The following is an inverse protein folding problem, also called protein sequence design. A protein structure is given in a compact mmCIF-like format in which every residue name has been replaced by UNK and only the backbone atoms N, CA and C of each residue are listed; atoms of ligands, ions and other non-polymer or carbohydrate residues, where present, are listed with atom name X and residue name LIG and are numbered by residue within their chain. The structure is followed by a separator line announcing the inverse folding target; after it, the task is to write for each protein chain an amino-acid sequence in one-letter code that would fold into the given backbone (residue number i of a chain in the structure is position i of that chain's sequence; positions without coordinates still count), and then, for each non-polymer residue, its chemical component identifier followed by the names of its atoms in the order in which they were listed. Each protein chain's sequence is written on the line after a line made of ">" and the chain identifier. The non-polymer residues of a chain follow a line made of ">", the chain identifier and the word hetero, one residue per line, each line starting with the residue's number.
data_IF_344903586501
#
_entry.id   IF_344903586501
#
_cell.length_a   1.000
_cell.length_b   1.000
_cell.length_c   1.000
_cell.angle_alpha   90.00
_cell.angle_beta   90.00
_cell.angle_gamma   90.00
#
_symmetry.space_group_name_H-M   'P 1'
#
loop_
_entity.id
_entity.type
_entity.pdbx_description
1 polymer ?
#
# COMPACT_ATOMS: atom_id res chain seq x y z
N UNK A 1 -3.98 8.66 -27.86
CA UNK A 1 -3.66 9.35 -26.73
C UNK A 1 -2.37 8.28 -26.33
N UNK A 2 -1.36 9.34 -25.98
CA UNK A 2 -0.12 7.81 -25.17
C UNK A 2 -0.83 7.67 -23.74
N UNK A 3 -0.81 6.75 -23.79
CA UNK A 3 -0.94 5.88 -22.10
C UNK A 3 -0.09 5.75 -21.31
N UNK A 4 -0.20 7.02 -20.01
CA UNK A 4 0.61 7.32 -19.18
C UNK A 4 1.34 5.72 -18.36
N UNK A 5 2.17 5.43 -19.00
CA UNK A 5 2.71 4.29 -17.75
C UNK A 5 2.55 4.25 -16.41
N UNK A 6 1.87 3.39 -15.83
CA UNK A 6 1.86 4.16 -13.97
C UNK A 6 2.80 2.75 -13.41
N UNK A 7 3.73 2.90 -12.54
CA UNK A 7 3.99 1.92 -11.62
C UNK A 7 3.16 1.69 -10.27
N UNK A 8 2.56 1.20 -9.99
CA UNK A 8 2.26 0.83 -8.34
C UNK A 8 2.79 -0.08 -7.44
N UNK A 9 3.28 0.62 -6.65
CA UNK A 9 4.14 -0.04 -5.38
C UNK A 9 3.55 0.22 -3.89
N UNK A 10 2.85 -0.78 -3.34
CA UNK A 10 2.75 -0.91 -1.51
C UNK A 10 3.44 -1.54 -0.88
N UNK A 11 4.26 -0.88 0.49
CA UNK A 11 4.88 -1.89 1.17
C UNK A 11 4.95 -1.44 2.35
N UNK A 12 4.54 -2.47 3.13
CA UNK A 12 5.05 -1.92 4.65
C UNK A 12 6.34 -1.99 5.22
N UNK A 13 6.65 -1.42 5.63
CA UNK A 13 7.87 -0.23 5.90
C UNK A 13 8.27 -0.39 7.31
N UNK A 14 7.20 -1.07 7.83
CA UNK A 14 8.00 -1.07 9.41
C UNK A 14 9.24 -1.48 10.16
N UNK A 15 9.69 -2.83 9.07
CA UNK A 15 11.43 -3.51 9.68
C UNK A 15 12.41 -2.91 9.14
N UNK A 16 11.93 -1.96 8.21
CA UNK A 16 13.10 -0.98 7.16
C UNK A 16 13.69 -0.19 8.00
N UNK A 17 13.06 0.66 9.02
CA UNK A 17 13.55 1.43 10.05
C UNK A 17 14.25 0.97 11.25
N UNK A 18 14.09 -0.32 11.43
CA UNK A 18 15.00 -1.34 12.59
C UNK A 18 16.72 -1.80 11.73
N UNK A 19 16.99 -1.94 10.54
CA UNK A 19 17.98 -1.99 10.13
C UNK A 19 17.92 -0.64 8.52
N UNK A 20 18.65 0.17 9.40
CA UNK A 20 18.80 1.07 7.76
C UNK A 20 20.26 0.72 7.27
N UNK A 21 21.05 0.06 7.43
CA UNK A 21 22.01 0.25 7.09
C UNK A 21 22.36 -1.13 6.05
N UNK A 22 21.60 -2.34 6.25
CA UNK A 22 21.46 -3.10 5.29
C UNK A 22 19.77 -3.36 4.41
N UNK A 23 18.99 -3.49 5.56
CA UNK A 23 17.76 -3.30 4.82
C UNK A 23 17.25 -2.12 3.90
N UNK A 24 17.29 -1.47 4.51
CA UNK A 24 16.82 0.53 3.54
C UNK A 24 17.26 0.53 2.35
N UNK A 25 19.30 0.25 2.42
CA UNK A 25 19.61 0.42 1.12
C UNK A 25 19.45 -0.92 0.23
N UNK A 26 19.19 -2.10 -0.01
CA UNK A 26 18.66 -3.22 -0.18
C UNK A 26 17.26 -2.82 -0.89
N UNK A 27 16.50 -2.55 0.01
CA UNK A 27 14.87 -2.00 -0.78
C UNK A 27 15.04 -0.81 -1.68
N UNK A 28 16.31 0.25 -1.70
CA UNK A 28 16.33 1.27 -1.85
C UNK A 28 16.68 0.55 -3.78
N UNK A 29 17.74 -0.02 -3.50
CA UNK A 29 18.22 -0.62 -4.64
C UNK A 29 17.25 -1.48 -5.50
N UNK A 30 16.82 -2.08 -4.99
CA UNK A 30 15.36 -3.11 -5.98
C UNK A 30 14.07 -2.51 -6.16
N UNK A 31 14.38 -1.31 -5.68
CA UNK A 31 13.23 -0.42 -6.33
C UNK A 31 13.83 0.25 -7.08
N UNK A 32 15.00 0.82 -7.56
CA UNK A 32 15.54 1.70 -8.60
C UNK A 32 15.69 0.61 -9.54
N UNK A 33 16.61 -0.52 -9.48
CA UNK A 33 16.58 -1.64 -10.44
C UNK A 33 15.07 -1.75 -11.22
N UNK A 34 13.94 -1.66 -10.25
CA UNK A 34 12.27 -1.32 -10.92
C UNK A 34 12.00 -0.38 -11.34
N UNK A 35 12.23 0.79 -10.88
CA UNK A 35 12.03 1.97 -12.13
C UNK A 35 13.03 1.89 -13.44
N UNK A 36 14.18 1.98 -13.21
CA UNK A 36 15.40 1.57 -14.59
C UNK A 36 14.32 0.52 -15.26
N UNK A 37 13.87 -0.93 -14.83
CA UNK A 37 13.39 -1.50 -15.67
C UNK A 37 11.92 -1.24 -16.59
N UNK A 38 11.41 -0.76 -16.00
CA UNK A 38 9.87 -0.21 -15.79
C UNK A 38 9.36 0.73 -16.82
N UNK A 39 10.66 2.01 -16.64
CA UNK A 39 10.67 3.01 -16.88
C UNK A 39 9.22 3.51 -17.22
N UNK A 40 8.76 4.18 -15.64
CA UNK A 40 7.08 3.98 -15.12
C UNK A 40 7.32 5.81 -15.54
N UNK A 41 6.34 6.31 -16.20
CA UNK A 41 5.86 7.98 -16.60
C UNK A 41 5.23 8.09 -14.83
N UNK A 42 4.45 8.26 -14.16
CA UNK A 42 3.95 7.98 -12.72
C UNK A 42 4.13 6.37 -11.63
N UNK A 43 4.45 7.17 -10.92
CA UNK A 43 4.68 5.97 -9.90
C UNK A 43 3.68 6.32 -8.38
N UNK A 44 2.93 5.71 -8.20
CA UNK A 44 2.43 5.65 -6.87
C UNK A 44 3.33 4.39 -6.05
N UNK A 45 3.52 5.05 -4.90
CA UNK A 45 4.73 4.46 -3.98
C UNK A 45 3.85 4.38 -2.43
N UNK A 46 3.45 3.47 -1.97
CA UNK A 46 2.27 3.66 -0.73
C UNK A 46 3.28 3.04 -0.03
N UNK A 47 3.11 3.56 1.47
CA UNK A 47 3.91 2.73 2.38
C UNK A 47 2.65 2.43 3.95
N UNK A 48 3.49 1.65 4.42
CA UNK A 48 2.15 1.62 5.65
C UNK A 48 3.67 1.14 6.65
N UNK A 49 2.94 1.52 8.48
CA UNK A 49 4.09 1.28 9.35
C UNK A 49 5.18 2.75 8.89
N UNK A 50 5.32 3.47 8.24
CA UNK A 50 6.35 4.39 8.25
C UNK A 50 6.66 5.04 9.51
N UNK A 51 7.69 4.90 9.85
CA UNK A 51 8.70 5.33 11.31
C UNK A 51 8.85 4.22 12.51
N UNK A 52 8.54 2.58 11.54
CA UNK A 52 8.34 1.75 12.51
C UNK A 52 8.04 1.29 13.62
N UNK A 53 8.42 0.31 14.83
CA UNK A 53 7.83 0.14 16.34
C UNK A 53 8.77 1.53 17.33
N UNK A 54 9.69 1.96 16.63
CA UNK A 54 10.34 3.47 17.35
C UNK A 54 10.61 4.78 16.95
N UNK A 55 9.23 5.29 16.93
CA UNK A 55 9.33 6.15 16.11
C UNK A 55 10.12 7.43 16.25
N UNK A 56 10.35 7.91 17.74
CA UNK A 56 11.45 9.30 17.96
C UNK A 56 12.63 8.54 17.52
N UNK A 57 13.02 7.82 17.60
CA UNK A 57 14.60 7.60 16.85
C UNK A 57 14.29 6.90 15.65
N UNK A 58 13.49 6.51 14.89
CA UNK A 58 13.21 6.22 13.55
C UNK A 58 13.16 7.57 12.19
N UNK A 59 12.57 8.69 12.64
CA UNK A 59 12.21 9.82 12.30
C UNK A 59 13.37 10.23 10.77
N UNK A 60 14.37 10.26 11.90
CA UNK A 60 15.73 10.47 10.45
C UNK A 60 15.58 9.76 10.19
N UNK A 61 15.94 8.45 9.92
CA UNK A 61 15.69 7.11 8.97
C UNK A 61 14.79 7.68 8.00
N UNK A 62 13.63 7.95 8.20
CA UNK A 62 12.65 8.18 7.11
C UNK A 62 12.52 9.55 6.57
N UNK A 63 13.13 10.32 7.11
CA UNK A 63 14.09 11.43 6.00
C UNK A 63 14.85 10.98 5.19
N UNK A 64 16.14 10.37 5.77
CA UNK A 64 16.84 10.13 4.64
C UNK A 64 16.02 8.71 4.03
N UNK A 65 15.57 8.24 4.31
CA UNK A 65 14.82 7.16 2.95
C UNK A 65 13.98 7.92 1.77
N UNK A 66 13.70 8.42 2.76
CA UNK A 66 12.43 9.88 1.46
C UNK A 66 13.79 10.53 0.41
N UNK A 67 14.65 11.26 1.18
CA UNK A 67 15.83 11.61 0.58
C UNK A 67 16.48 10.59 -0.56
N UNK A 68 17.07 9.74 0.19
CA UNK A 68 17.50 8.95 -0.41
C UNK A 68 16.66 8.23 -1.78
N UNK A 69 15.28 8.01 -1.82
CA UNK A 69 14.65 8.04 -3.21
C UNK A 69 14.65 9.26 -3.90
N UNK A 70 14.40 10.51 -3.57
CA UNK A 70 14.60 11.42 -4.15
C UNK A 70 15.97 11.97 -5.35
N UNK A 71 17.12 11.56 -4.66
CA UNK A 71 18.23 12.02 -5.06
C UNK A 71 18.45 11.15 -5.82
N UNK A 72 17.87 9.58 -5.83
CA UNK A 72 18.40 8.90 -6.73
C UNK A 72 18.80 9.33 -8.39
N UNK A 73 19.99 8.26 -8.91
CA UNK A 73 20.02 8.92 -10.11
C UNK A 73 18.50 8.93 -11.57
N UNK A 74 18.22 7.25 -11.16
CA UNK A 74 16.89 6.57 -11.97
C UNK A 74 15.70 7.43 -11.78
N UNK A 75 16.09 8.61 -10.49
CA UNK A 75 14.61 9.61 -9.88
C UNK A 75 15.05 11.12 -11.09
N UNK A 76 16.16 11.29 -11.78
CA UNK A 76 16.74 12.93 -12.05
C UNK A 76 15.51 12.99 -12.97
N UNK A 77 14.67 12.49 -13.33
CA UNK A 77 13.53 13.08 -14.89
C UNK A 77 12.62 13.51 -14.20
N UNK A 78 11.92 13.05 -12.67
CA UNK A 78 10.73 12.99 -12.05
C UNK A 78 10.50 14.62 -11.47
N UNK A 79 9.82 15.22 -12.63
CA UNK A 79 10.00 16.56 -11.88
C UNK A 79 9.18 17.41 -10.54
N UNK A 80 7.95 16.19 -10.80
CA UNK A 80 6.87 16.29 -10.03
C UNK A 80 6.86 15.05 -8.87
N UNK A 81 7.49 16.16 -7.73
CA UNK A 81 7.20 15.12 -6.33
C UNK A 81 5.79 15.11 -5.46
N UNK A 82 5.40 14.33 -4.49
CA UNK A 82 4.56 15.04 -3.51
C UNK A 82 4.68 13.95 -2.51
N UNK A 83 4.81 14.07 -1.43
CA UNK A 83 5.36 13.26 -0.55
C UNK A 83 4.50 13.59 0.61
N UNK A 84 3.71 12.73 1.13
CA UNK A 84 2.66 12.63 2.39
C UNK A 84 2.65 11.70 3.46
N UNK A 85 3.44 11.98 4.53
CA UNK A 85 4.13 11.27 5.38
C UNK A 85 3.29 11.62 6.98
N UNK A 86 2.62 10.37 7.35
CA UNK A 86 1.69 10.76 8.66
C UNK A 86 2.80 10.34 9.76
N UNK A 87 3.72 10.57 10.22
CA UNK A 87 4.55 10.86 11.57
C UNK A 87 3.91 11.32 12.89
N UNK A 88 2.92 11.75 13.04
CA UNK A 88 2.17 12.68 14.36
C UNK A 88 1.71 11.32 15.21
N UNK A 89 2.61 10.59 15.87
CA UNK A 89 2.46 9.73 16.40
C UNK A 89 1.94 10.36 18.37
N UNK A 90 1.89 11.33 18.46
CA UNK A 90 1.13 12.27 19.65
C UNK A 90 -0.19 12.25 19.23
N UNK A 91 -0.43 12.70 18.07
CA UNK A 91 -2.17 12.80 17.56
C UNK A 91 -3.06 10.75 17.49
N UNK A 92 -2.81 10.16 18.93
CA UNK A 92 -3.29 9.08 18.70
C UNK A 92 -4.58 8.39 18.02
N UNK A 93 -5.52 9.91 18.10
CA UNK A 93 -6.79 9.68 17.21
C UNK A 93 -6.83 9.32 16.04
N UNK A 94 -5.76 10.25 15.38
CA UNK A 94 -5.97 10.33 13.46
C UNK A 94 -4.34 9.55 12.86
N UNK A 95 -3.88 9.58 13.90
CA UNK A 95 -2.43 8.58 13.58
C UNK A 95 -2.70 7.28 12.90
N UNK A 96 -1.84 7.32 12.05
CA UNK A 96 -1.92 6.12 10.23
C UNK A 96 -0.91 5.50 10.59
N UNK A 97 -0.04 6.28 10.79
CA UNK A 97 1.60 5.90 10.51
C UNK A 97 1.84 5.81 8.48
N UNK A 98 0.56 5.91 7.81
CA UNK A 98 0.77 5.96 6.41
C UNK A 98 1.79 6.45 5.56
N UNK A 99 2.67 6.61 4.48
CA UNK A 99 2.94 6.98 3.47
C UNK A 99 2.72 7.22 2.08
N UNK A 100 2.33 8.25 1.47
CA UNK A 100 2.19 8.28 0.39
C UNK A 100 3.41 8.77 -0.61
N UNK A 101 3.91 8.48 -1.48
CA UNK A 101 5.04 9.09 -2.38
C UNK A 101 4.85 9.18 -3.62
N UNK A 102 4.57 9.82 -4.64
CA UNK A 102 4.26 10.05 -5.73
C UNK A 102 5.27 11.00 -6.87
N UNK A 103 5.51 10.30 -7.90
CA UNK A 103 6.44 10.95 -8.75
C UNK A 103 6.15 10.87 -9.92
N UNK A 104 5.97 12.27 -10.77
CA UNK A 104 5.65 12.23 -12.05
C UNK A 104 6.91 12.31 -13.25
N UNK A 105 7.36 11.85 -13.98
CA UNK A 105 8.53 12.68 -15.11
C UNK A 105 7.51 13.47 -15.94
N UNK A 106 9.00 13.99 -16.21
CA UNK A 106 8.87 15.62 -17.02
C UNK A 106 8.23 15.52 -18.24
N UNK A 107 7.70 14.35 -19.33
CA UNK A 107 7.20 13.81 -20.48
C UNK A 107 5.78 13.94 -20.56
N UNK A 108 5.31 14.19 -18.64
CA UNK A 108 3.80 14.08 -18.22
C UNK A 108 3.37 15.40 -18.86
N UNK A 109 2.65 15.56 -19.97
CA UNK A 109 2.10 17.11 -20.57
C UNK A 109 1.52 17.84 -19.68
N UNK A 110 0.53 17.02 -18.86
CA UNK A 110 -0.70 17.82 -18.22
C UNK A 110 -0.68 16.71 -16.76
N UNK A 111 -0.32 17.15 -15.35
CA UNK A 111 -1.16 16.50 -14.52
C UNK A 111 -1.64 17.43 -13.31
N UNK A 112 -3.01 17.12 -12.66
CA UNK A 112 -3.40 18.11 -11.51
C UNK A 112 -3.21 17.05 -10.78
N UNK A 113 -3.58 18.05 -9.19
CA UNK A 113 -4.12 17.20 -7.73
C UNK A 113 -5.57 18.04 -7.19
N UNK A 114 -5.97 16.59 -7.03
CA UNK A 114 -7.41 17.81 -6.74
C UNK A 114 -7.32 17.65 -4.95
N UNK A 115 -7.89 19.32 -4.68
CA UNK A 115 -7.94 19.56 -2.87
C UNK A 115 -9.77 19.13 -2.60
N UNK A 116 -9.78 18.26 -1.87
CA UNK A 116 -10.85 17.43 -1.29
C UNK A 116 -11.11 18.57 -0.39
N UNK A 117 -10.92 19.91 0.41
CA UNK A 117 -11.34 21.17 1.18
C UNK A 117 -11.95 21.39 -0.24
N UNK A 118 -11.36 22.64 -0.89
CA UNK A 118 -11.88 23.22 -1.97
C UNK A 118 -12.79 22.57 -2.99
N UNK A 119 -12.77 21.59 -3.43
CA UNK A 119 -13.74 20.83 -4.27
C UNK A 119 -12.54 21.03 -5.79
N UNK A 120 -11.21 21.79 -5.91
CA UNK A 120 -10.73 22.23 -6.94
C UNK A 120 -9.17 21.51 -7.60
N UNK A 121 -8.61 21.82 -8.97
CA UNK A 121 -7.37 20.91 -9.15
C UNK A 121 -6.40 21.74 -8.70
N UNK A 122 -5.25 21.47 -8.82
CA UNK A 122 -4.31 22.11 -8.09
C UNK A 122 -3.36 21.57 -8.78
N UNK A 123 -2.38 22.28 -9.22
CA UNK A 123 -0.91 21.97 -10.40
C UNK A 123 0.18 21.08 -9.73
N UNK A 124 0.85 20.24 -10.05
CA UNK A 124 1.49 19.57 -9.76
C UNK A 124 2.71 19.83 -9.92
N UNK A 125 3.26 20.70 -10.82
CA UNK A 125 5.10 21.16 -11.07
C UNK A 125 5.64 20.94 -9.64
N UNK A 126 6.84 20.89 -9.71
CA UNK A 126 7.80 20.51 -9.02
C UNK A 126 7.39 19.55 -7.85
N UNK A 127 8.24 19.85 -6.49
CA UNK A 127 8.21 19.12 -5.29
C UNK A 127 7.70 19.19 -3.98
N UNK A 128 6.56 18.86 -3.38
CA UNK A 128 6.05 19.05 -2.00
C UNK A 128 6.12 17.72 -1.14
N UNK A 129 6.76 18.21 0.02
CA UNK A 129 6.66 17.58 1.09
C UNK A 129 6.09 17.58 2.34
N UNK A 130 5.02 16.99 2.50
CA UNK A 130 4.48 17.07 4.45
C UNK A 130 4.87 16.00 5.01
N UNK A 131 5.51 16.55 5.84
CA UNK A 131 5.56 15.49 7.29
C UNK A 131 5.57 15.42 8.35
N UNK A 132 5.58 15.00 9.28
CA UNK A 132 4.61 15.20 9.88
C UNK A 132 2.98 15.13 10.73
N UNK A 133 2.85 16.36 10.71
CA UNK A 133 1.23 16.50 11.15
C UNK A 133 0.24 16.73 9.75
N UNK A 134 -0.49 15.89 8.79
CA UNK A 134 -0.97 16.01 7.75
C UNK A 134 -1.99 16.27 7.63
N UNK A 135 -2.99 16.65 8.87
CA UNK A 135 -4.39 16.71 8.80
C UNK A 135 -5.16 17.66 8.15
N UNK A 136 -4.40 18.78 8.12
CA UNK A 136 -4.78 19.70 7.56
C UNK A 136 -4.35 20.02 6.36
N UNK A 137 -4.01 19.14 5.42
CA UNK A 137 -2.96 18.99 4.16
C UNK A 137 -4.31 18.69 2.87
N UNK A 138 -4.85 19.47 1.97
CA UNK A 138 -6.64 19.47 1.17
C UNK A 138 -6.29 18.23 0.36
N UNK A 139 -4.86 18.34 -0.37
CA UNK A 139 -4.59 17.37 -1.64
C UNK A 139 -4.75 15.87 -1.04
N UNK A 140 -5.08 15.77 0.47
CA UNK A 140 -5.16 14.24 0.94
C UNK A 140 -6.55 13.91 1.71
N UNK A 141 -7.14 12.66 1.62
CA UNK A 141 -8.20 12.16 2.32
C UNK A 141 -7.88 11.59 3.87
N UNK A 142 -7.67 11.24 4.17
CA UNK A 142 -7.61 10.70 4.96
C UNK A 142 -8.26 10.03 6.41
N UNK A 143 -8.33 8.79 6.80
CA UNK A 143 -8.96 8.53 8.31
C UNK A 143 -8.37 7.36 8.73
N UNK A 144 -8.28 7.52 9.91
CA UNK A 144 -7.99 6.18 11.23
C UNK A 144 -9.54 5.35 10.89
N UNK A 145 -8.99 4.66 10.84
CA UNK A 145 -10.76 3.44 11.30
C UNK A 145 -10.99 3.40 13.00
N UNK A 146 -12.25 3.96 13.14
CA UNK A 146 -12.75 3.81 14.75
C UNK A 146 -12.25 2.66 15.26
N UNK A 147 -12.42 2.85 16.64
CA UNK A 147 -11.54 1.81 17.41
C UNK A 147 -12.53 0.73 18.10
N UNK A 148 -13.90 0.64 18.01
CA UNK A 148 -14.70 -0.31 17.69
C UNK A 148 -14.90 -1.08 16.55
N UNK A 149 -14.32 -1.27 15.81
CA UNK A 149 -13.44 -1.83 14.30
C UNK A 149 -12.80 -2.91 15.19
N UNK A 150 -12.07 -3.18 16.44
CA UNK A 150 -11.16 -3.44 16.66
C UNK A 150 -11.02 -3.65 18.19
N UNK A 151 -12.09 -3.97 19.16
CA UNK A 151 -12.19 -3.99 20.53
C UNK A 151 -10.72 -4.11 21.36
N UNK A 152 -10.22 -4.85 21.01
CA UNK A 152 -9.26 -5.89 21.49
C UNK A 152 -8.15 -5.14 21.89
N UNK A 153 -7.89 -4.00 20.79
CA UNK A 153 -6.83 -3.09 20.74
C UNK A 153 -7.22 -1.90 20.83
N UNK A 154 -6.43 -1.36 22.26
CA UNK A 154 -6.53 0.23 22.94
C UNK A 154 -5.99 1.20 22.08
N UNK A 155 -5.20 0.87 20.49
CA UNK A 155 -4.26 1.49 20.05
C UNK A 155 -4.09 0.83 18.77
N UNK A 156 -4.52 1.53 17.60
CA UNK A 156 -4.26 1.06 16.36
C UNK A 156 -3.85 2.60 15.58
N UNK A 157 -3.09 2.05 14.58
CA UNK A 157 -2.80 2.91 13.26
C UNK A 157 -2.97 2.21 12.34
N UNK A 158 -4.33 1.72 11.73
CA UNK A 158 -4.71 1.42 10.76
C UNK A 158 -5.95 2.50 10.34
N UNK A 159 -5.76 2.61 8.85
CA UNK A 159 -6.55 3.37 8.31
C UNK A 159 -6.85 3.77 6.69
N UNK A 160 -6.92 4.52 6.09
CA UNK A 160 -6.61 5.13 5.10
C UNK A 160 -5.93 6.40 4.34
N UNK A 161 -5.64 6.30 3.04
CA UNK A 161 -5.14 7.80 2.65
C UNK A 161 -5.17 7.83 1.23
N UNK A 162 -6.52 8.69 0.52
CA UNK A 162 -6.49 8.90 -0.78
C UNK A 162 -6.06 10.35 -1.34
N UNK A 163 -5.54 10.06 -2.48
CA UNK A 163 -5.07 11.18 -3.32
C UNK A 163 -6.12 11.16 -4.86
N UNK A 164 -6.62 12.26 -5.25
CA UNK A 164 -7.11 12.02 -6.65
C UNK A 164 -6.07 13.08 -7.54
N UNK A 165 -5.92 12.41 -8.73
CA UNK A 165 -5.04 13.11 -9.64
C UNK A 165 -5.89 12.91 -11.24
N UNK A 166 -5.76 13.63 -11.91
CA UNK A 166 -5.64 14.05 -13.19
C UNK A 166 -4.10 13.34 -13.50
N UNK A 167 -4.39 12.93 -14.78
CA UNK A 167 -2.73 12.43 -15.60
C UNK A 167 -3.32 11.99 -16.46
N UNK A 168 -2.94 13.00 -17.63
CA UNK A 168 -3.14 12.86 -19.22
C UNK A 168 -4.53 13.19 -19.80
N UNK A 169 -5.59 14.23 -18.51
CA UNK A 169 -7.24 13.95 -18.81
C UNK A 169 -7.67 13.17 -17.96
N UNK A 170 -6.92 11.74 -17.43
CA UNK A 170 -7.48 10.87 -16.72
C UNK A 170 -7.39 11.01 -15.28
N UNK A 171 -8.81 11.51 -14.93
CA UNK A 171 -9.43 11.35 -13.08
C UNK A 171 -9.81 9.65 -12.62
N UNK A 172 -8.51 9.75 -11.41
CA UNK A 172 -8.37 8.66 -10.72
C UNK A 172 -7.85 8.98 -9.10
N UNK A 173 -8.67 7.86 -8.38
CA UNK A 173 -7.93 7.85 -6.95
C UNK A 173 -6.74 6.84 -6.90
N UNK A 174 -5.91 7.52 -6.31
CA UNK A 174 -4.52 6.11 -5.22
C UNK A 174 -5.03 6.28 -3.98
N UNK A 175 -5.33 5.23 -3.33
CA UNK A 175 -6.40 4.68 -2.05
C UNK A 175 -5.26 3.79 -1.53
N UNK A 176 -4.13 4.64 -0.34
CA UNK A 176 -3.02 3.59 0.39
C UNK A 176 -4.05 2.98 1.38
N UNK A 177 -4.39 1.78 1.81
CA UNK A 177 -5.35 0.96 2.63
C UNK A 177 -4.36 0.08 3.69
N UNK A 178 -4.61 0.54 4.93
CA UNK A 178 -3.77 -0.35 6.03
C UNK A 178 -4.79 -1.37 6.43
N UNK A 179 -4.93 -2.42 6.87
CA UNK A 179 -5.97 -3.40 7.02
C UNK A 179 -5.42 -3.84 8.87
N UNK A 180 -6.19 -4.63 9.24
CA UNK A 180 -6.30 -5.07 10.75
C UNK A 180 -5.35 -6.24 10.56
N UNK A 181 -4.40 -6.24 11.42
CA UNK A 181 -3.18 -7.62 11.38
C UNK A 181 -4.12 -9.11 12.40
N UNK A 182 -3.58 -9.94 12.09
CA UNK A 182 -4.38 -11.21 12.84
C UNK A 182 -3.10 -10.83 14.50
N UNK A 183 -3.62 -11.16 15.66
CA UNK A 183 -2.93 -11.73 17.03
C UNK A 183 -1.32 -12.29 16.20
N UNK A 184 -1.41 -13.35 15.96
CA UNK A 184 -0.48 -14.17 15.52
C UNK A 184 -0.80 -15.20 14.09
N UNK A 185 -0.02 -15.15 13.36
CA UNK A 185 -0.27 -16.30 12.20
C UNK A 185 -0.98 -17.61 12.77
N UNK A 186 -0.85 -17.87 14.18
CA UNK A 186 -0.96 -19.43 14.74
C UNK A 186 -2.72 -18.52 15.07
N UNK A 187 -2.89 -17.69 15.64
CA UNK A 187 -4.08 -17.92 15.49
C UNK A 187 -5.25 -17.47 14.38
N UNK A 188 -4.21 -17.50 12.82
CA UNK A 188 -5.16 -17.07 11.99
C UNK A 188 -5.79 -18.99 11.60
N UNK A 189 -4.42 -19.66 12.04
CA UNK A 189 -4.57 -20.91 11.60
C UNK A 189 -5.71 -21.97 12.53
N UNK A 190 -6.12 -20.73 13.89
CA UNK A 190 -7.21 -22.21 14.75
C UNK A 190 -8.54 -21.85 14.05
N UNK A 191 -8.95 -20.59 14.12
CA UNK A 191 -9.64 -20.75 13.40
C UNK A 191 -9.88 -19.80 11.32
N UNK A 192 -11.24 -20.55 10.47
CA UNK A 192 -10.91 -20.28 9.76
C UNK A 192 -12.53 -20.00 9.16
N UNK A 193 -12.80 -18.68 8.71
CA UNK A 193 -11.86 -17.45 8.54
C UNK A 193 -11.75 -16.56 9.71
N UNK A 194 -10.39 -16.45 9.76
CA UNK A 194 -10.08 -15.57 11.27
C UNK A 194 -11.45 -14.64 12.04
N UNK A 195 -11.76 -14.35 12.86
CA UNK A 195 -12.40 -13.23 13.19
C UNK A 195 -11.68 -11.76 12.69
N UNK A 196 -10.55 -11.61 12.56
CA UNK A 196 -9.54 -10.36 11.76
C UNK A 196 -10.46 -10.05 10.38
N UNK A 197 -10.49 -11.91 9.72
CA UNK A 197 -11.35 -11.20 8.48
C UNK A 197 -12.69 -10.81 8.43
N UNK A 198 -13.72 -10.66 9.56
CA UNK A 198 -14.69 -9.94 9.46
C UNK A 198 -14.27 -8.62 9.75
N UNK A 199 -13.41 -8.18 10.67
CA UNK A 199 -12.82 -6.67 10.56
C UNK A 199 -12.37 -6.04 9.97
N UNK A 200 -11.61 -6.95 9.10
CA UNK A 200 -10.84 -6.24 7.74
C UNK A 200 -11.97 -6.15 6.84
N UNK A 201 -12.90 -7.12 6.36
CA UNK A 201 -14.14 -6.94 5.87
C UNK A 201 -15.18 -5.63 5.92
N UNK A 202 -15.29 -4.94 7.60
CA UNK A 202 -16.06 -4.22 7.82
C UNK A 202 -15.28 -3.11 7.79
N UNK A 203 -13.45 -3.29 7.73
CA UNK A 203 -12.79 -1.61 7.42
C UNK A 203 -13.21 -1.07 5.60
N UNK A 204 -12.68 -2.41 4.89
CA UNK A 204 -12.72 -1.75 3.32
C UNK A 204 -13.69 -1.35 3.15
N UNK A 205 -15.53 -2.54 3.47
CA UNK A 205 -17.03 -1.73 3.61
C UNK A 205 -17.14 -0.53 3.78
N UNK A 206 -16.62 -0.09 4.54
CA UNK A 206 -16.51 1.39 5.35
C UNK A 206 -15.76 2.25 4.31
N UNK A 207 -14.75 1.93 3.91
CA UNK A 207 -13.59 2.53 3.58
C UNK A 207 -14.63 3.09 1.91
N UNK A 208 -14.89 2.28 1.20
CA UNK A 208 -15.63 2.21 -0.32
C UNK A 208 -17.20 3.16 0.39
N UNK A 209 -18.17 2.60 1.30
CA UNK A 209 -18.79 3.37 1.69
C UNK A 209 -18.90 4.98 1.72
N UNK A 210 -17.64 5.40 2.52
CA UNK A 210 -17.24 6.53 2.45
C UNK A 210 -17.06 7.46 1.28
N UNK A 211 -16.66 6.64 -0.08
CA UNK A 211 -16.38 7.48 -1.12
C UNK A 211 -17.39 7.42 -2.23
N UNK A 212 -18.47 6.50 -1.17
CA UNK A 212 -19.62 6.56 -2.27
C UNK A 212 -20.77 7.55 -1.73
N UNK A 213 -20.43 8.22 -0.80
CA UNK A 213 -21.28 9.10 0.30
C UNK A 213 -20.36 10.31 0.09
N UNK A 214 -19.54 10.32 -0.47
CA UNK A 214 -18.10 11.83 -0.60
C UNK A 214 -19.44 12.55 -1.58
N UNK A 215 -20.33 13.38 -0.81
CA UNK A 215 -21.12 14.36 -1.19
C UNK A 215 -20.40 15.28 -2.00
N UNK A 216 -19.70 15.68 -1.54
CA UNK A 216 -18.82 16.96 -2.08
C UNK A 216 -17.31 17.00 -3.11
N UNK A 217 -17.27 15.70 -3.26
CA UNK A 217 -16.45 15.18 -4.04
C UNK A 217 -17.06 14.39 -5.23
N UNK A 218 -16.49 14.30 -6.53
CA UNK A 218 -17.45 13.33 -7.50
C UNK A 218 -16.77 12.29 -7.49
N UNK A 219 -17.25 11.25 -7.76
CA UNK A 219 -16.93 9.82 -7.87
C UNK A 219 -16.32 9.44 -8.62
N UNK A 220 -14.77 8.71 -8.55
CA UNK A 220 -13.71 8.55 -9.76
C UNK A 220 -13.82 7.25 -10.13
N UNK A 221 -13.25 6.84 -10.69
CA UNK A 221 -12.38 5.00 -10.28
C UNK A 221 -11.16 4.75 -9.77
N UNK A 222 -11.34 4.11 -9.13
CA UNK A 222 -9.60 4.23 -8.17
C UNK A 222 -8.85 2.86 -8.25
N UNK A 223 -7.63 3.15 -7.66
CA UNK A 223 -6.60 1.98 -7.32
C UNK A 223 -6.51 1.96 -5.92
N UNK A 224 -7.64 0.53 -5.42
CA UNK A 224 -7.23 1.06 -3.86
C UNK A 224 -6.02 -0.67 -3.87
N UNK A 225 -4.69 -0.31 -3.10
CA UNK A 225 -3.62 -0.98 -2.82
C UNK A 225 -3.15 -0.68 -1.37
N UNK A 226 -2.33 -1.64 -0.91
CA UNK A 226 -1.92 -1.55 0.58
C UNK A 226 -1.77 -2.56 1.34
N UNK A 227 -1.57 -2.98 2.57
CA UNK A 227 -1.01 -4.02 3.46
C UNK A 227 -2.50 -4.21 3.82
N UNK A 228 -3.29 -4.89 3.05
CA UNK A 228 -4.81 -5.81 3.40
C UNK A 228 -4.93 -6.45 4.13
N UNK A 229 -3.76 -7.10 4.84
CA UNK A 229 -3.51 -8.10 6.28
C UNK A 229 -4.38 -9.43 5.36
N UNK A 230 -4.65 -9.77 4.16
CA UNK A 230 -5.40 -10.61 4.40
C UNK A 230 -4.51 -12.26 4.02
N UNK A 231 -5.02 -13.43 5.33
CA UNK A 231 -4.16 -14.31 5.13
C UNK A 231 -4.75 -15.69 4.69
N UNK A 232 -3.87 -16.29 4.35
CA UNK A 232 -4.15 -17.84 3.51
C UNK A 232 -5.37 -18.37 4.61
N UNK A 233 -5.98 -19.63 4.09
CA UNK A 233 -6.39 -20.32 4.83
C UNK A 233 -5.75 -21.84 4.51
N UNK A 234 -4.36 -21.43 5.23
CA UNK A 234 -3.19 -22.43 5.34
C UNK A 234 -3.72 -24.04 5.94
N UNK A 235 -4.37 -24.13 6.81
CA UNK A 235 -5.38 -24.77 7.13
C UNK A 235 -6.06 -25.99 6.37
N UNK A 236 -7.25 -25.21 5.12
CA UNK A 236 -7.74 -25.98 4.12
C UNK A 236 -6.60 -26.23 3.11
N UNK A 237 -5.82 -25.84 2.97
CA UNK A 237 -4.59 -26.23 1.78
C UNK A 237 -3.75 -27.46 2.36
N UNK A 238 -3.24 -27.26 3.75
CA UNK A 238 -3.02 -28.41 4.15
C UNK A 238 -3.70 -29.88 4.64
N UNK A 239 -4.69 -29.92 4.70
CA UNK A 239 -5.88 -30.62 4.60
C UNK A 239 -6.24 -31.32 3.48
N UNK A 240 -6.44 -30.53 2.41
CA UNK A 240 -6.37 -30.89 0.81
C UNK A 240 -5.24 -31.21 -0.09
N UNK A 241 -3.94 -30.63 0.29
CA UNK A 241 -2.82 -31.36 -0.11
C UNK A 241 -2.68 -33.03 0.77
N UNK A 242 -2.98 -32.79 2.20
CA UNK A 242 -2.72 -34.50 2.62
C UNK A 242 -4.74 -35.43 2.16
N UNK A 243 -5.71 -34.92 1.20
CA UNK A 243 -6.46 -35.78 0.79
C UNK A 243 -6.10 -35.73 -0.85
N UNK A 244 -5.12 -35.61 -1.48
CA UNK A 244 -4.57 -35.37 -2.45
C UNK A 244 -3.11 -36.35 -2.40
N UNK A 245 -2.87 -36.47 -1.69
CA UNK A 245 -1.31 -37.34 -1.14
C UNK A 245 -1.86 -38.85 -1.27
N UNK A 246 -3.30 -38.91 0.05
CA UNK A 246 -3.90 -40.25 0.17
C UNK A 246 -4.76 -40.61 -0.86
N UNK A 247 -5.04 -39.58 -1.62
CA UNK A 247 -5.56 -40.02 -3.21
C UNK A 247 -4.93 -40.48 -4.15
N UNK A 248 -3.79 -40.24 -4.36
CA UNK A 248 -2.15 -40.33 -5.44
C UNK A 248 -1.72 -41.69 -4.78
N UNK A 249 -2.29 -41.82 -3.20
CA UNK A 249 -1.47 -43.78 -2.28
C UNK A 249 -2.53 -44.41 -3.06
N UNK A 250 -4.05 -44.18 -2.77
CA UNK A 250 -5.24 -44.97 -3.51
C UNK A 250 -4.98 -45.33 -5.22
N UNK A 251 -4.37 -44.29 -5.77
CA UNK A 251 -4.03 -44.52 -7.64
C UNK A 251 -2.94 -45.14 -7.92
N UNK A 252 -2.21 -46.25 -6.92
CA UNK A 252 -1.08 -46.70 -6.91
C UNK A 252 -1.18 -48.21 -7.62
N UNK A 253 -3.14 -48.72 -8.05
CA UNK A 253 -3.20 -49.77 -8.53
C UNK A 253 -3.91 -50.49 -9.59
N UNK A 254 -3.73 -49.23 -10.90
CA UNK A 254 -3.97 -49.49 -11.71
C UNK A 254 -2.95 -48.83 -13.08
N UNK A 255 -2.83 -50.04 -13.59
CA UNK A 255 -1.81 -49.94 -14.94
C UNK A 255 -0.56 -49.52 -15.09
N UNK A 256 -0.28 -50.51 -14.76
CA UNK A 256 1.32 -50.91 -15.93
C UNK A 256 1.12 -50.96 -17.05
N UNK A 257 2.42 -50.55 -18.05
CA UNK A 257 2.66 -50.89 -19.66
C UNK A 257 2.00 -49.68 -20.08
N UNK A 258 2.22 -49.39 -20.87
CA UNK A 258 3.87 -49.35 -22.15
C UNK A 258 4.72 -48.40 -22.44
N UNK A 259 5.73 -48.05 -22.10
CA UNK A 259 6.84 -47.35 -22.82
C UNK A 259 7.75 -47.72 -23.62
N UNK A 260 7.56 -46.83 -25.15
CA UNK A 260 8.11 -46.84 -26.32
C UNK A 260 7.87 -46.45 -27.62
N UNK A 261 7.92 -45.10 -27.57
CA UNK A 261 9.05 -44.48 -28.25
C UNK A 261 9.04 -44.49 -29.89
N UNK A 262 9.46 -43.05 -30.18
CA UNK A 262 9.10 -42.24 -31.31
C UNK A 262 9.18 -42.13 -33.05
N UNK A 263 8.96 -41.33 -33.68
CA UNK A 263 8.35 -40.96 -35.08
C UNK A 263 7.12 -41.73 -35.41
#
# INVERSE_FOLDING_TARGET
>A
MDNSNLLLVTANVGTLFEDPLILMQQWIHEFMLTVKQLHPQFIALHLQEVGGKTYEQSSHHVKEFVKSLCEAYEMQEFSIVRVYLDENFTSQEQFTALGNLYFGHNTIPNSRLWNFKNCSWETTQGKNFHFGNIENVPTKDKSKFPLDFFPECKWSRKGFMRTRWDINGTTLDFVNMHLFHDASNLTALIEFPSVYSQRRRKALIHTLQRFDMDKDNEIVPYFLFGDFNFRSDSAGVTKTTRRVRTNVTRMRHFFYTCLSRPL
#
